data_IF_158257209931
#
_entry.id   IF_158257209931
#
_cell.length_a   1.000
_cell.length_b   1.000
_cell.length_c   1.000
_cell.angle_alpha   90.00
_cell.angle_beta   90.00
_cell.angle_gamma   90.00
#
_symmetry.space_group_name_H-M   'P 1'
#
loop_
_entity.id
_entity.type
_entity.pdbx_description
1 polymer ?
#
# COMPACT_ATOMS: atom_id res chain seq x y z
N UNK A 1 -16.41 12.76 -7.50
CA UNK A 1 -15.61 12.26 -6.34
C UNK A 1 -14.10 12.81 -6.55
N UNK A 2 -13.95 13.23 -5.60
CA UNK A 2 -12.82 14.36 -6.03
C UNK A 2 -11.65 13.92 -6.13
N UNK A 3 -11.03 14.61 -6.66
CA UNK A 3 -9.63 14.41 -6.84
C UNK A 3 -8.76 14.74 -5.79
N UNK A 4 -8.93 14.88 -4.90
CA UNK A 4 -8.30 15.06 -3.59
C UNK A 4 -8.09 14.60 -2.78
N UNK A 5 -8.89 13.03 -3.50
CA UNK A 5 -8.69 11.39 -2.27
C UNK A 5 -8.15 11.01 -2.89
N UNK A 6 -7.48 11.19 -4.31
CA UNK A 6 -6.39 9.99 -5.26
C UNK A 6 -5.27 10.72 -4.69
N UNK A 7 -5.09 12.22 -4.77
CA UNK A 7 -4.46 13.09 -4.07
C UNK A 7 -3.27 11.93 -3.07
N UNK A 8 -4.33 12.03 -1.91
CA UNK A 8 -3.94 11.49 -0.43
C UNK A 8 -3.06 10.27 -0.59
N UNK A 9 -4.13 9.34 -1.70
CA UNK A 9 -3.24 8.05 -1.53
C UNK A 9 -1.91 8.19 -2.52
N UNK A 10 -1.18 9.47 -3.27
CA UNK A 10 -0.47 9.22 -4.16
C UNK A 10 0.82 10.15 -3.55
N UNK A 11 0.14 11.07 -2.44
CA UNK A 11 1.10 11.64 -1.24
C UNK A 11 0.14 11.86 -0.16
N UNK A 12 0.84 10.99 0.50
CA UNK A 12 -0.08 10.94 2.44
C UNK A 12 1.13 11.88 2.76
N UNK A 13 0.51 12.68 3.90
CA UNK A 13 1.48 12.60 5.27
C UNK A 13 1.51 11.94 6.21
N UNK A 14 0.81 10.59 6.12
CA UNK A 14 0.90 10.35 7.51
C UNK A 14 0.54 8.60 6.70
N UNK A 15 0.48 7.53 7.30
CA UNK A 15 0.55 6.39 6.86
C UNK A 15 0.83 4.85 7.59
N UNK A 16 -0.63 4.08 7.91
CA UNK A 16 0.08 2.67 8.54
C UNK A 16 0.08 1.49 7.41
N UNK A 17 1.19 0.78 7.97
CA UNK A 17 1.49 -0.62 7.35
C UNK A 17 0.76 -1.62 7.62
N UNK A 18 -0.39 -2.40 7.50
CA UNK A 18 -1.58 -2.80 7.53
C UNK A 18 -0.98 -4.60 7.51
N UNK A 19 -0.38 -5.41 8.17
CA UNK A 19 0.29 -6.68 8.29
C UNK A 19 2.14 -6.58 7.92
N UNK A 20 1.90 -5.34 9.05
CA UNK A 20 3.49 -5.02 9.24
C UNK A 20 4.44 -6.81 9.70
N UNK A 21 5.24 -6.08 9.40
CA UNK A 21 6.43 -7.57 10.07
C UNK A 21 8.24 -7.10 10.01
N UNK A 22 8.78 -8.09 10.93
CA UNK A 22 10.56 -8.15 10.64
C UNK A 22 10.76 -9.24 10.11
N UNK A 23 9.93 -10.13 9.79
CA UNK A 23 10.27 -11.56 9.27
C UNK A 23 10.74 -11.42 7.85
N UNK A 24 12.04 -11.52 7.90
CA UNK A 24 13.08 -11.06 6.49
C UNK A 24 12.15 -11.95 5.14
N UNK A 25 11.92 -11.03 4.28
CA UNK A 25 11.38 -11.63 3.02
C UNK A 25 9.53 -11.79 3.23
N UNK A 26 9.51 -11.32 4.05
CA UNK A 26 7.82 -11.09 4.10
C UNK A 26 7.35 -9.52 3.60
N UNK A 27 6.27 -9.86 2.30
CA UNK A 27 5.73 -8.57 2.21
C UNK A 27 5.85 -7.38 3.25
N UNK A 28 4.97 -7.47 4.17
CA UNK A 28 5.07 -6.56 5.48
C UNK A 28 6.59 -6.21 6.00
N UNK A 29 7.61 -7.17 5.72
CA UNK A 29 9.19 -6.70 6.03
C UNK A 29 9.51 -5.48 4.77
N UNK A 30 9.45 -5.69 3.65
CA UNK A 30 9.53 -5.47 2.64
C UNK A 30 8.86 -3.34 2.73
N UNK A 31 7.87 -2.94 2.95
CA UNK A 31 7.02 -1.89 3.02
C UNK A 31 7.58 -1.75 4.09
N UNK A 32 8.03 -2.01 5.06
CA UNK A 32 8.60 -0.95 6.33
C UNK A 32 9.85 -0.83 6.42
N UNK A 33 11.16 -1.49 5.57
CA UNK A 33 12.01 -1.38 5.36
C UNK A 33 11.72 -0.20 3.92
N UNK A 34 11.05 -0.30 2.94
CA UNK A 34 11.38 0.68 2.13
C UNK A 34 10.64 2.15 2.88
N UNK A 35 9.47 2.25 3.54
CA UNK A 35 9.54 3.52 4.08
C UNK A 35 10.73 3.92 4.80
N UNK A 36 11.52 3.10 5.72
CA UNK A 36 12.33 3.41 6.34
C UNK A 36 13.46 4.02 5.69
N UNK A 37 14.04 3.31 4.61
CA UNK A 37 15.04 3.38 3.72
C UNK A 37 14.68 4.48 2.66
N UNK A 38 13.64 4.39 2.05
CA UNK A 38 13.46 5.89 1.48
C UNK A 38 13.09 7.21 1.90
N UNK A 39 13.38 7.41 3.03
CA UNK A 39 13.22 8.44 3.97
C UNK A 39 11.37 8.78 3.61
N UNK A 40 10.65 8.75 3.53
CA UNK A 40 9.26 8.91 3.98
C UNK A 40 9.51 9.87 5.21
N UNK A 41 9.21 11.31 5.06
CA UNK A 41 9.18 11.75 6.53
C UNK A 41 8.08 11.84 7.15
N UNK A 42 6.61 11.28 6.49
CA UNK A 42 5.83 11.48 7.66
C UNK A 42 5.88 10.48 8.82
N UNK A 43 4.57 10.19 9.61
CA UNK A 43 4.50 9.18 10.57
C UNK A 43 4.11 8.10 10.07
N UNK A 44 4.91 7.15 10.04
CA UNK A 44 4.76 5.98 10.16
C UNK A 44 4.06 4.74 11.14
N UNK A 45 2.89 4.37 10.79
CA UNK A 45 2.49 3.57 12.13
C UNK A 45 1.92 1.76 11.69
N UNK A 46 3.01 1.31 12.54
CA UNK A 46 2.69 -0.41 12.10
C UNK A 46 1.75 -1.44 12.76
N UNK A 47 0.72 -2.13 12.07
CA UNK A 47 -0.67 -2.85 12.57
C UNK A 47 -0.44 -3.65 12.39
N UNK A 48 0.03 -5.07 13.25
CA UNK A 48 -0.31 -6.31 13.53
C UNK A 48 -0.43 -7.01 14.64
N UNK A 49 -1.89 -7.78 14.60
CA UNK A 49 -2.35 -8.53 16.03
C UNK A 49 -1.42 -9.30 16.67
N UNK A 50 -0.41 -10.05 16.15
CA UNK A 50 0.45 -11.01 16.33
C UNK A 50 2.05 -10.33 17.35
N UNK A 51 1.98 -9.08 17.08
CA UNK A 51 2.71 -8.69 17.28
C UNK A 51 3.27 -7.06 18.19
N UNK A 52 3.88 -6.89 19.77
CA UNK A 52 3.41 -5.65 20.48
C UNK A 52 4.68 -4.41 19.28
N UNK A 53 5.69 -5.32 18.49
CA UNK A 53 6.80 -4.21 18.32
C UNK A 53 7.04 -4.49 16.94
N UNK A 54 7.73 -4.12 16.09
CA UNK A 54 8.15 -4.98 14.66
C UNK A 54 9.27 -4.02 14.54
N UNK A 55 10.47 -4.62 14.48
CA UNK A 55 11.75 -3.68 15.13
C UNK A 55 11.46 -3.36 16.16
N UNK A 56 11.94 -2.38 16.51
CA UNK A 56 12.38 -1.43 17.44
C UNK A 56 11.01 0.21 17.83
N UNK A 57 10.18 -0.27 16.54
CA UNK A 57 8.93 0.32 16.63
C UNK A 57 7.43 -0.23 17.41
N UNK A 58 6.46 0.60 17.72
CA UNK A 58 5.56 -0.03 18.65
C UNK A 58 4.80 -0.42 17.33
N UNK A 59 4.06 -1.99 17.68
CA UNK A 59 2.68 -1.84 16.60
C UNK A 59 1.65 -2.15 17.24
N UNK A 60 0.29 -2.27 16.56
CA UNK A 60 -0.71 -1.86 17.02
C UNK A 60 -1.68 -3.14 16.88
N UNK A 61 -2.82 -3.32 17.62
CA UNK A 61 -3.11 -4.67 17.20
C UNK A 61 -4.28 -4.05 15.78
N UNK A 62 -4.88 -2.97 15.63
CA UNK A 62 -5.54 -3.10 14.61
C UNK A 62 -5.64 -1.49 14.22
N UNK A 63 -6.34 -0.73 12.97
CA UNK A 63 -6.09 0.43 12.56
C UNK A 63 -7.03 1.36 13.90
N UNK A 64 -7.97 0.58 14.17
CA UNK A 64 -8.69 1.87 15.30
C UNK A 64 -8.07 2.07 16.52
N UNK A 65 -7.17 1.86 17.15
CA UNK A 65 -6.16 1.43 18.05
C UNK A 65 -4.69 2.58 17.60
N UNK A 66 -4.80 3.11 16.64
CA UNK A 66 -3.78 4.11 16.08
C UNK A 66 -4.00 5.34 16.86
N UNK A 67 -3.04 5.76 17.36
CA UNK A 67 -3.33 7.19 18.17
C UNK A 67 -3.71 8.35 17.71
N UNK A 68 -3.38 8.55 15.72
CA UNK A 68 -4.05 9.39 15.02
C UNK A 68 -4.80 8.77 14.04
N UNK A 69 -5.43 9.71 13.38
CA UNK A 69 -6.04 9.10 11.68
C UNK A 69 -4.84 9.25 10.48
N UNK A 70 -4.94 8.20 9.97
CA UNK A 70 -3.61 8.28 8.76
C UNK A 70 -4.28 8.31 7.61
N UNK A 71 -3.35 9.16 6.69
CA UNK A 71 -4.62 9.08 5.35
C UNK A 71 -4.14 8.07 4.46
N UNK A 72 -3.61 7.48 4.78
CA UNK A 72 -3.18 6.48 3.61
C UNK A 72 -2.56 5.05 4.67
N UNK A 73 -3.53 3.74 4.58
CA UNK A 73 -3.36 2.27 4.99
C UNK A 73 -2.63 1.74 3.55
N UNK A 74 -1.37 0.91 3.76
CA UNK A 74 -1.12 0.21 3.04
C UNK A 74 -1.29 -1.53 4.03
N UNK A 75 -1.60 -2.52 2.65
CA UNK A 75 -2.27 -3.66 3.52
C UNK A 75 -1.68 -4.86 2.66
N UNK A 76 -0.68 -5.45 3.31
CA UNK A 76 0.05 -6.70 3.36
C UNK A 76 -0.62 -7.87 3.86
N UNK A 77 -2.15 -7.94 4.29
CA UNK A 77 -2.99 -9.00 5.29
C UNK A 77 -3.38 -10.12 4.01
N UNK A 78 -3.84 -11.27 4.74
CA UNK A 78 -4.23 -12.42 3.74
C UNK A 78 -6.25 -11.50 3.21
N UNK A 79 -6.30 -12.18 1.81
CA UNK A 79 -7.50 -11.48 1.37
C UNK A 79 -8.76 -11.77 2.53
N UNK A 80 -9.02 -13.10 3.20
CA UNK A 80 -10.39 -12.57 4.31
C UNK A 80 -10.47 -11.63 5.43
N UNK A 81 -9.43 -10.69 5.42
CA UNK A 81 -9.09 -10.00 6.42
C UNK A 81 -9.48 -8.40 6.05
N UNK A 82 -9.04 -8.27 4.75
CA UNK A 82 -9.30 -7.25 4.01
C UNK A 82 -10.80 -6.55 4.32
N UNK A 83 -12.20 -6.97 4.43
CA UNK A 83 -13.02 -6.09 4.19
C UNK A 83 -13.54 -5.72 6.38
N UNK A 84 -12.76 -6.41 7.05
CA UNK A 84 -12.56 -5.79 8.34
C UNK A 84 -11.69 -4.75 8.43
N UNK A 85 -10.19 -4.79 8.01
CA UNK A 85 -9.51 -4.04 8.19
C UNK A 85 -9.99 -2.72 7.38
N UNK A 86 -10.63 -2.82 6.32
CA UNK A 86 -10.84 -1.19 5.24
C UNK A 86 -11.99 -0.73 6.11
N UNK A 87 -12.94 -1.75 6.76
CA UNK A 87 -13.83 -1.26 7.61
C UNK A 87 -12.94 -0.41 8.96
N UNK A 88 -12.60 -0.79 9.61
CA UNK A 88 -12.02 -0.33 10.98
C UNK A 88 -10.63 1.42 9.85
N UNK A 89 -10.30 1.07 8.78
CA UNK A 89 -10.17 2.11 8.00
C UNK A 89 -11.24 3.93 8.09
N UNK A 90 -12.44 2.47 7.62
CA UNK A 90 -13.58 3.79 6.90
C UNK A 90 -14.13 4.45 8.39
N UNK A 91 -14.26 3.70 9.86
CA UNK A 91 -14.43 4.48 10.64
C UNK A 91 -13.29 5.19 11.42
N UNK A 92 -12.15 4.91 10.85
CA UNK A 92 -11.29 6.05 11.60
C UNK A 92 -10.66 6.85 10.44
N UNK A 93 -11.37 7.29 9.03
CA UNK A 93 -11.96 8.36 8.14
C UNK A 93 -10.15 8.27 7.42
N UNK A 94 -9.74 7.13 7.52
CA UNK A 94 -8.80 6.90 6.23
C UNK A 94 -9.28 7.77 4.91
N UNK A 95 -8.37 7.85 4.01
CA UNK A 95 -8.45 7.91 2.76
C UNK A 95 -8.71 7.17 1.61
N UNK A 96 -7.91 6.62 2.24
CA UNK A 96 -7.75 5.39 1.08
C UNK A 96 -6.97 3.90 1.38
N UNK A 97 -6.57 2.78 0.47
CA UNK A 97 -5.83 2.29 0.92
C UNK A 97 -5.03 1.51 -0.40
N UNK A 98 -3.58 0.99 -0.17
CA UNK A 98 -2.99 0.53 -1.46
C UNK A 98 -2.71 -0.98 -0.84
N UNK A 99 -3.12 -1.82 -1.71
CA UNK A 99 -3.64 -3.11 -0.92
C UNK A 99 -2.96 -4.04 -2.00
N UNK A 100 -1.90 -4.48 -1.49
CA UNK A 100 -0.47 -5.41 -2.44
C UNK A 100 -1.06 -6.76 -2.30
N UNK A 101 -1.42 -7.00 -1.47
CA UNK A 101 -2.24 -8.84 -0.99
C UNK A 101 -2.47 -8.82 -2.80
N UNK A 102 -2.17 -10.47 -2.57
CA UNK A 102 -3.28 -11.22 -3.92
C UNK A 102 -3.94 -12.51 -3.42
N UNK A 103 -4.41 -12.88 -4.03
CA UNK A 103 -5.55 -14.53 -3.85
C UNK A 103 -6.60 -13.97 -4.05
N UNK A 104 -7.05 -12.97 -4.69
CA UNK A 104 -8.35 -12.66 -5.21
C UNK A 104 -9.18 -13.17 -6.37
N UNK A 105 -9.20 -12.86 -7.23
CA UNK A 105 -9.91 -13.27 -8.93
C UNK A 105 -9.20 -14.65 -8.57
N UNK A 106 -8.09 -14.81 -8.96
CA UNK A 106 -6.86 -15.99 -8.89
C UNK A 106 -7.27 -17.23 -7.81
N UNK A 107 -7.95 -16.72 -6.47
CA UNK A 107 -8.04 -17.35 -5.71
C UNK A 107 -9.59 -18.54 -5.65
N UNK A 108 -10.16 -17.79 -7.10
CA UNK A 108 -11.91 -18.91 -7.26
C UNK A 108 -12.82 -18.05 -6.70
N UNK A 109 -13.81 -18.63 -6.36
CA UNK A 109 -15.30 -17.98 -5.69
C UNK A 109 -15.35 -17.67 -4.81
N UNK A 110 -14.28 -17.77 -4.09
CA UNK A 110 -14.05 -17.60 -2.55
C UNK A 110 -13.13 -16.08 -2.78
N UNK A 111 -12.11 -16.26 -3.60
CA UNK A 111 -11.43 -14.59 -3.62
C UNK A 111 -12.29 -13.93 -4.12
N UNK A 112 -13.26 -13.81 -5.39
CA UNK A 112 -14.12 -12.99 -6.45
C UNK A 112 -14.95 -12.64 -5.03
N UNK A 113 -15.38 -13.37 -3.33
CA UNK A 113 -16.66 -13.21 -3.06
C UNK A 113 -15.62 -11.69 -1.57
N UNK A 114 -14.79 -11.85 -1.45
CA UNK A 114 -13.76 -11.58 -1.07
C UNK A 114 -13.77 -10.07 -1.38
N UNK A 115 -13.35 -9.88 -2.57
CA UNK A 115 -13.72 -8.51 -3.46
C UNK A 115 -14.59 -7.65 -3.57
N UNK A 116 -15.37 -8.28 -3.45
CA UNK A 116 -16.61 -8.24 -4.04
C UNK A 116 -16.97 -6.97 -2.71
N UNK A 117 -16.92 -8.06 -1.50
CA UNK A 117 -17.02 -7.73 -0.13
C UNK A 117 -16.28 -6.22 0.44
N UNK A 118 -14.77 -6.22 0.01
CA UNK A 118 -13.61 -5.20 -0.07
C UNK A 118 -14.66 -4.21 -0.94
N UNK A 119 -14.63 -3.95 -2.05
CA UNK A 119 -15.36 -3.22 -2.69
C UNK A 119 -16.47 -2.75 -2.41
N UNK A 120 -17.48 -3.37 -1.79
CA UNK A 120 -18.33 -3.12 -0.60
C UNK A 120 -18.44 -2.05 0.46
N UNK A 121 -17.34 -2.35 1.70
CA UNK A 121 -17.03 -1.64 2.24
C UNK A 121 -16.35 -0.27 1.88
N UNK A 122 -15.62 -0.14 0.40
CA UNK A 122 -14.46 0.63 0.83
C UNK A 122 -15.69 2.17 0.21
N UNK A 123 -16.77 1.86 -1.03
CA UNK A 123 -17.67 2.79 -1.48
C UNK A 123 -18.57 3.17 -0.10
N UNK A 124 -19.21 2.48 0.52
CA UNK A 124 -19.79 2.67 2.16
C UNK A 124 -19.14 3.99 2.79
N UNK A 125 -17.61 4.05 2.70
CA UNK A 125 -16.77 4.84 3.73
C UNK A 125 -16.02 5.94 2.53
N UNK A 126 -16.22 5.63 1.27
CA UNK A 126 -15.66 6.83 0.43
C UNK A 126 -14.39 6.23 0.21
N UNK A 127 -13.34 5.31 0.54
CA UNK A 127 -12.36 5.08 0.57
C UNK A 127 -12.15 4.62 -0.96
N UNK A 128 -10.76 5.31 -1.51
CA UNK A 128 -9.91 4.42 -2.63
C UNK A 128 -8.92 3.91 -2.57
N UNK A 129 -9.18 3.06 -3.34
CA UNK A 129 -8.67 1.61 -3.52
C UNK A 129 -7.37 1.73 -4.75
N UNK A 130 -6.33 1.29 -4.41
CA UNK A 130 -5.22 0.88 -5.01
C UNK A 130 -4.94 -0.10 -4.91
N UNK A 131 -5.09 -1.10 -5.61
CA UNK A 131 -5.17 -2.31 -5.87
C UNK A 131 -6.37 -3.61 -5.90
N UNK A 132 -6.50 -4.46 -5.75
CA UNK A 132 -5.52 -5.40 -5.27
C UNK A 132 -4.67 -5.77 -5.91
N UNK A 133 -3.35 -7.15 -5.30
CA UNK A 133 -2.58 -7.33 -6.21
C UNK A 133 -1.53 -6.05 -6.73
N UNK A 134 -1.69 -4.92 -6.19
CA UNK A 134 -0.42 -3.76 -6.62
C UNK A 134 0.97 -3.86 -6.32
N UNK A 135 1.60 -3.74 -7.08
CA UNK A 135 3.25 -4.12 -6.75
C UNK A 135 3.47 -2.62 -5.43
N UNK A 136 2.68 -1.78 -5.33
CA UNK A 136 3.07 -0.49 -4.68
C UNK A 136 2.41 1.23 -5.28
N UNK A 137 3.05 2.01 -4.66
CA UNK A 137 3.31 3.37 -4.94
C UNK A 137 4.32 3.57 -4.37
N UNK A 138 5.84 4.42 -5.59
CA UNK A 138 6.64 4.93 -5.65
C UNK A 138 6.87 6.61 -5.77
N UNK A 139 7.20 7.50 -4.94
CA UNK A 139 7.25 8.81 -5.22
C UNK A 139 8.50 9.02 -4.44
N UNK A 140 9.63 9.54 -5.46
CA UNK A 140 10.91 9.91 -5.57
C UNK A 140 11.03 11.40 -4.93
N UNK A 141 9.78 12.25 -4.83
CA UNK A 141 10.19 13.37 -4.36
C UNK A 141 10.05 14.05 -2.72
N UNK A 142 9.18 12.84 -2.67
CA UNK A 142 9.13 12.79 -0.93
C UNK A 142 9.64 11.78 -0.10
N UNK A 143 10.05 10.44 -0.71
CA UNK A 143 10.93 9.59 -0.27
C UNK A 143 9.53 8.59 0.25
N UNK A 144 8.69 8.65 -0.25
CA UNK A 144 7.68 7.87 -0.46
C UNK A 144 7.89 6.37 -0.87
N UNK A 145 8.02 5.41 -0.68
CA UNK A 145 8.02 4.41 -1.17
C UNK A 145 7.24 2.88 -0.59
N UNK A 146 5.83 3.14 -1.02
CA UNK A 146 5.10 1.69 -0.46
C UNK A 146 4.81 0.55 -1.86
N UNK A 147 6.31 0.65 -1.72
CA UNK A 147 5.88 -0.82 -2.67
C UNK A 147 6.96 -1.86 -2.37
N UNK A 148 6.52 -3.10 -3.29
CA UNK A 148 6.85 -4.06 -2.94
C UNK A 148 8.57 -4.88 -3.63
N UNK A 149 8.83 -3.26 -4.07
CA UNK A 149 10.12 -3.83 -4.94
C UNK A 149 11.57 -3.28 -3.84
N UNK A 150 12.33 -3.38 -4.62
CA UNK A 150 13.64 -3.92 -3.82
C UNK A 150 14.34 -2.33 -2.92
N UNK A 151 14.13 -1.35 -3.78
CA UNK A 151 14.48 0.01 -3.67
C UNK A 151 13.88 1.14 -3.93
N UNK A 152 14.06 2.26 -3.31
CA UNK A 152 13.93 3.17 -4.45
C UNK A 152 14.33 3.59 -5.74
N UNK A 153 13.75 3.83 -6.68
CA UNK A 153 14.57 4.16 -7.73
C UNK A 153 15.00 5.66 -7.82
N UNK A 154 16.06 5.90 -8.64
CA UNK A 154 16.54 7.22 -8.97
C UNK A 154 15.97 8.31 -8.98
N UNK A 155 15.87 9.62 -8.59
CA UNK A 155 14.85 10.79 -8.69
C UNK A 155 15.11 10.72 -10.56
N UNK A 156 13.80 11.33 -10.86
CA UNK A 156 13.90 11.60 -12.81
C UNK A 156 12.55 12.25 -12.62
N UNK A 157 12.25 12.09 -13.77
CA UNK A 157 11.03 13.14 -14.64
C UNK A 157 10.15 11.82 -15.15
N UNK A 158 10.37 10.72 -15.28
CA UNK A 158 9.43 9.57 -15.86
C UNK A 158 8.39 9.36 -14.67
N UNK A 159 7.12 9.15 -15.10
CA UNK A 159 6.27 8.44 -14.24
C UNK A 159 5.59 6.74 -15.28
N UNK A 160 5.16 6.31 -14.61
CA UNK A 160 5.25 4.87 -14.40
C UNK A 160 4.27 4.62 -14.09
N UNK A 161 2.93 4.23 -14.62
CA UNK A 161 1.23 3.76 -14.30
C UNK A 161 1.35 2.38 -15.06
N UNK A 162 1.11 1.62 -14.44
CA UNK A 162 1.08 -0.10 -14.96
C UNK A 162 -0.49 -0.68 -13.61
N UNK A 163 -1.14 -1.58 -14.74
CA UNK A 163 -1.95 -2.80 -13.91
C UNK A 163 -0.61 -3.99 -13.48
N UNK A 164 0.49 -3.97 -14.19
CA UNK A 164 1.59 -5.42 -13.91
C UNK A 164 2.23 -5.46 -12.74
N UNK A 165 2.07 -5.63 -11.93
CA UNK A 165 2.93 -5.73 -10.51
C UNK A 165 4.64 -6.33 -11.29
N UNK A 166 4.64 -7.32 -11.88
CA UNK A 166 5.74 -7.86 -12.69
C UNK A 166 6.16 -6.50 -13.80
N UNK A 167 5.73 -5.92 -14.53
CA UNK A 167 5.95 -4.82 -15.46
C UNK A 167 7.03 -4.10 -14.39
N UNK A 168 6.10 -3.36 -13.80
CA UNK A 168 6.93 -2.39 -12.77
C UNK A 168 8.08 -2.85 -12.06
N UNK A 169 8.06 -3.97 -11.59
CA UNK A 169 9.52 -4.36 -11.42
C UNK A 169 10.21 -4.50 -12.01
N UNK A 170 10.06 -4.95 -13.11
CA UNK A 170 10.83 -4.88 -14.32
C UNK A 170 11.79 -3.87 -14.74
N UNK A 171 10.64 -2.95 -15.06
CA UNK A 171 11.00 -1.79 -15.44
C UNK A 171 11.68 -1.43 -14.51
N UNK A 172 11.93 -0.91 -13.31
CA UNK A 172 12.41 -0.79 -12.57
C UNK A 172 13.75 -1.36 -12.41
N UNK A 173 14.27 -2.37 -12.41
CA UNK A 173 15.55 -3.33 -12.73
C UNK A 173 15.98 -2.81 -13.75
N UNK A 174 15.24 -2.69 -15.05
CA UNK A 174 16.04 -2.24 -16.02
C UNK A 174 16.68 -1.14 -16.38
N UNK A 175 15.55 -0.15 -15.53
CA UNK A 175 16.13 1.31 -15.37
C UNK A 175 17.32 1.69 -14.74
N UNK A 176 17.64 0.61 -13.36
CA UNK A 176 18.53 0.80 -12.33
C UNK A 176 19.93 0.42 -13.22
N UNK A 177 19.98 -0.19 -13.87
CA UNK A 177 21.51 -0.68 -14.91
C UNK A 177 21.65 0.75 -15.59
N UNK A 178 20.52 1.57 -16.14
CA UNK A 178 20.85 2.32 -17.22
C UNK A 178 20.77 4.01 -16.73
N UNK A 179 20.17 4.17 -15.62
CA UNK A 179 20.46 5.01 -14.31
C UNK A 179 19.24 6.13 -15.03
N UNK A 180 18.30 5.30 -15.84
CA UNK A 180 16.86 6.01 -15.72
C UNK A 180 16.39 6.17 -14.34
N UNK A 181 16.11 7.69 -14.14
CA UNK A 181 15.09 7.86 -13.19
C UNK A 181 13.91 8.34 -13.22
N UNK A 182 12.56 8.34 -11.91
CA UNK A 182 11.47 8.20 -12.02
C UNK A 182 11.02 9.25 -11.04
N UNK A 183 10.12 10.13 -11.14
CA UNK A 183 9.26 10.98 -10.17
C UNK A 183 8.41 10.04 -9.50
N UNK A 184 7.04 9.26 -10.10
CA UNK A 184 6.22 8.57 -9.94
C UNK A 184 6.75 7.16 -10.29
N UNK A 185 5.97 6.15 -9.45
CA UNK A 185 5.63 4.32 -10.28
C UNK A 185 4.62 4.30 -9.34
N UNK A 186 3.64 3.95 -10.20
CA UNK A 186 2.03 3.17 -9.28
C UNK A 186 1.74 2.70 -10.30
N UNK A 187 1.55 0.89 -9.08
CA UNK A 187 0.58 -0.27 -10.11
C UNK A 187 -0.81 0.15 -9.23
N UNK A 188 -1.98 0.01 -10.54
CA UNK A 188 -3.15 0.01 -10.07
C UNK A 188 -4.02 -1.64 -9.95
N UNK A 189 -2.71 -2.82 -10.03
CA UNK A 189 -3.49 -3.92 -9.85
C UNK A 189 -4.53 -4.04 -10.40
N UNK A 190 -5.36 -4.75 -10.12
CA UNK A 190 -6.31 -5.13 -10.59
C UNK A 190 -7.63 -4.06 -10.80
N UNK A 191 -7.26 -2.92 -10.31
CA UNK A 191 -7.63 -1.66 -10.90
C UNK A 191 -9.35 -1.53 -10.80
N UNK A 192 -9.89 -2.17 -9.91
CA UNK A 192 -11.49 -2.14 -9.62
C UNK A 192 -11.99 -0.45 -9.03
N UNK A 193 -11.46 0.08 -8.55
CA UNK A 193 -11.79 1.53 -7.84
C UNK A 193 -10.93 2.68 -8.42
N UNK A 194 -9.27 2.41 -9.02
CA UNK A 194 -8.36 3.45 -9.39
C UNK A 194 -8.36 2.24 -10.50
N UNK A 195 -8.45 2.35 -11.84
CA UNK A 195 -8.32 1.89 -12.85
C UNK A 195 -7.84 3.11 -14.22
#
# INVERSE_FOLDING_TARGET
>A
MTAKRIEAVLRPASVAVVGASDTPGSIGEVLCRNLREGGFRGPVFYVNPLHATIGDELSYPDVRSLPQTVDVAIVATPPPTLPTVLEHCGERGVRGAIIVSAGFREGGEAGAAWERSMLQVARRYGLRLLGPNSFGVIRTDNGFNASCGAALPQPGRLALVSQSSALCAATLDWARSRHVGFSTVISTGIGDDIG
#
